data_IF_985328210452
#
_entry.id   IF_985328210452
#
_cell.length_a   1.000
_cell.length_b   1.000
_cell.length_c   1.000
_cell.angle_alpha   90.00
_cell.angle_beta   90.00
_cell.angle_gamma   90.00
#
_symmetry.space_group_name_H-M   'P 1'
#
loop_
_entity.id
_entity.type
_entity.pdbx_description
1 polymer ?
#
# COMPACT_ATOMS: atom_id res chain seq x y z
N UNK A 1 2.45 24.64 -32.21
CA UNK A 1 3.27 25.41 -30.99
C UNK A 1 3.17 24.96 -29.68
N UNK A 2 1.88 25.25 -29.36
CA UNK A 2 0.96 24.42 -28.23
C UNK A 2 1.02 22.84 -28.17
N UNK A 3 1.58 21.98 -28.73
CA UNK A 3 1.70 20.72 -29.18
C UNK A 3 3.11 20.30 -28.43
N UNK A 4 4.08 20.58 -28.61
CA UNK A 4 5.04 20.86 -28.84
C UNK A 4 5.52 21.52 -27.12
N UNK A 5 4.59 22.29 -26.96
CA UNK A 5 4.86 23.02 -25.23
C UNK A 5 3.85 21.89 -24.15
N UNK A 6 2.72 21.07 -25.04
CA UNK A 6 2.73 20.00 -24.06
C UNK A 6 3.50 19.25 -23.74
N UNK A 7 4.10 18.54 -24.95
CA UNK A 7 4.76 17.52 -25.08
C UNK A 7 6.07 17.94 -24.36
N UNK A 8 6.72 19.11 -23.77
CA UNK A 8 7.56 19.38 -23.28
C UNK A 8 7.44 19.09 -21.66
N UNK A 9 6.08 19.86 -21.10
CA UNK A 9 5.48 19.80 -19.82
C UNK A 9 5.41 18.35 -19.24
N UNK A 10 4.68 17.26 -20.77
CA UNK A 10 4.97 16.05 -19.80
C UNK A 10 6.15 15.39 -19.22
N UNK A 11 6.78 15.61 -20.25
CA UNK A 11 8.55 15.28 -20.19
C UNK A 11 9.01 15.92 -18.64
N UNK A 12 8.96 16.88 -18.41
CA UNK A 12 9.05 17.50 -17.15
C UNK A 12 8.70 17.18 -16.14
N UNK A 13 7.46 16.69 -15.90
CA UNK A 13 6.56 16.39 -14.85
C UNK A 13 6.69 15.10 -15.07
N UNK A 14 7.59 13.95 -15.89
CA UNK A 14 7.61 12.79 -15.87
C UNK A 14 8.75 12.67 -15.23
N UNK A 15 10.03 13.60 -15.51
CA UNK A 15 10.65 13.15 -14.78
C UNK A 15 11.14 13.99 -13.21
N UNK A 16 10.17 14.53 -12.90
CA UNK A 16 9.85 15.34 -11.28
C UNK A 16 9.16 14.00 -10.75
N UNK A 17 7.87 13.09 -11.29
CA UNK A 17 7.61 12.11 -10.78
C UNK A 17 8.38 10.96 -10.63
N UNK A 18 9.02 11.00 -11.35
CA UNK A 18 10.72 9.68 -11.00
C UNK A 18 11.41 10.30 -10.21
N UNK A 19 11.83 11.46 -10.08
CA UNK A 19 12.96 11.71 -9.57
C UNK A 19 11.39 11.47 -7.77
N UNK A 20 10.86 11.88 -7.55
CA UNK A 20 9.98 11.45 -6.52
C UNK A 20 10.13 10.19 -5.69
N UNK A 21 9.97 9.58 -6.99
CA UNK A 21 9.34 8.08 -6.65
C UNK A 21 10.81 7.09 -6.03
N UNK A 22 11.89 7.96 -6.51
CA UNK A 22 13.38 7.56 -6.74
C UNK A 22 13.60 8.14 -4.98
N UNK A 23 13.34 8.93 -4.74
CA UNK A 23 14.09 9.79 -3.46
C UNK A 23 12.92 9.06 -2.34
N UNK A 24 12.04 8.69 -2.10
CA UNK A 24 11.35 7.84 -1.84
C UNK A 24 11.70 6.63 -1.34
N UNK A 25 12.20 5.92 -2.62
CA UNK A 25 12.87 4.17 -2.32
C UNK A 25 13.74 4.15 -1.76
N UNK A 26 14.66 5.52 -2.12
CA UNK A 26 16.10 5.63 -1.71
C UNK A 26 15.46 5.99 0.12
N UNK A 27 14.62 6.67 0.64
CA UNK A 27 14.33 6.80 1.99
C UNK A 27 13.95 5.74 2.21
N UNK A 28 13.16 4.68 1.69
CA UNK A 28 12.66 3.29 2.27
C UNK A 28 14.22 2.73 2.87
N UNK A 29 14.83 2.14 1.79
CA UNK A 29 15.91 1.35 2.18
C UNK A 29 16.67 1.78 2.85
N UNK A 30 16.82 3.09 3.07
CA UNK A 30 18.43 3.54 4.07
C UNK A 30 18.09 3.76 5.40
N UNK A 31 16.68 4.36 5.54
CA UNK A 31 15.84 4.83 7.11
C UNK A 31 15.80 4.17 7.11
N UNK A 32 16.15 3.87 9.19
CA UNK A 32 15.03 2.78 9.71
C UNK A 32 13.93 3.49 10.18
N UNK A 33 12.97 2.68 10.21
CA UNK A 33 11.55 3.31 10.90
C UNK A 33 11.43 3.03 12.54
N UNK A 34 11.78 4.73 13.09
CA UNK A 34 11.55 4.72 14.49
C UNK A 34 10.38 4.87 15.66
N UNK A 35 9.20 4.92 14.39
CA UNK A 35 7.97 5.46 15.13
C UNK A 35 7.32 4.06 16.21
N UNK A 36 6.54 4.59 16.94
CA UNK A 36 6.58 3.99 18.50
C UNK A 36 5.88 2.60 17.82
N UNK A 37 4.24 2.48 17.37
CA UNK A 37 3.88 1.58 16.77
C UNK A 37 5.07 0.24 15.76
N UNK A 38 5.64 1.21 14.98
CA UNK A 38 6.87 0.02 14.21
C UNK A 38 7.62 -0.63 15.22
N UNK A 39 8.02 -0.06 16.27
CA UNK A 39 9.01 -0.95 16.81
C UNK A 39 8.14 -1.42 17.77
N UNK A 40 6.88 -1.11 18.38
CA UNK A 40 5.95 -2.06 19.38
C UNK A 40 5.34 -3.34 18.67
N UNK A 41 4.73 -3.14 17.54
CA UNK A 41 4.10 -4.31 17.10
C UNK A 41 4.42 -4.73 15.77
N UNK A 42 4.33 -3.67 14.61
CA UNK A 42 4.60 -4.11 13.42
C UNK A 42 5.87 -4.73 12.99
N UNK A 43 6.99 -4.13 13.27
CA UNK A 43 8.58 -5.16 12.93
C UNK A 43 8.84 -6.44 14.02
N UNK A 44 8.07 -6.73 15.37
CA UNK A 44 8.16 -7.80 15.71
C UNK A 44 7.27 -8.38 15.20
N UNK A 45 5.78 -8.23 14.60
CA UNK A 45 4.59 -9.52 13.99
C UNK A 45 5.67 -10.14 12.68
N UNK A 46 6.06 -9.04 11.76
CA UNK A 46 7.25 -9.22 10.36
C UNK A 46 8.19 -10.20 11.33
N UNK A 47 8.78 -10.17 11.92
CA UNK A 47 9.92 -10.77 12.39
C UNK A 47 9.45 -12.29 12.70
N UNK A 48 8.23 -12.13 13.38
CA UNK A 48 7.82 -13.20 14.23
C UNK A 48 7.59 -14.14 13.03
N UNK A 49 6.31 -13.82 12.22
CA UNK A 49 5.98 -14.42 10.76
C UNK A 49 7.26 -15.49 9.85
N UNK A 50 8.32 -14.47 10.01
CA UNK A 50 9.49 -15.34 8.87
C UNK A 50 10.48 -15.69 9.74
N UNK A 51 10.20 -15.95 11.39
CA UNK A 51 11.94 -16.72 12.05
C UNK A 51 12.56 -16.25 12.28
N UNK A 52 12.63 -14.52 12.10
CA UNK A 52 13.95 -13.52 11.81
C UNK A 52 14.49 -13.41 13.36
N UNK A 53 13.39 -13.37 14.45
CA UNK A 53 13.80 -13.20 16.00
C UNK A 53 12.26 -14.51 16.58
N UNK A 54 13.52 -15.31 17.27
CA UNK A 54 12.52 -16.26 17.56
C UNK A 54 11.58 -15.61 18.69
N UNK A 55 10.47 -16.54 18.89
CA UNK A 55 9.13 -16.28 19.63
C UNK A 55 9.64 -15.83 21.24
N UNK A 56 10.37 -16.48 21.66
CA UNK A 56 10.94 -16.19 23.10
C UNK A 56 11.43 -14.95 23.63
N UNK A 57 11.75 -14.59 22.32
CA UNK A 57 12.64 -12.95 22.34
C UNK A 57 11.44 -11.95 22.98
N UNK A 58 10.32 -12.23 22.66
CA UNK A 58 9.10 -11.28 22.10
C UNK A 58 8.67 -10.96 24.42
N UNK A 59 9.10 -10.36 24.79
CA UNK A 59 9.43 -10.45 25.96
C UNK A 59 7.84 -9.71 26.33
N UNK A 60 7.14 -9.35 25.55
CA UNK A 60 5.82 -8.03 25.98
C UNK A 60 4.44 -8.83 26.27
N UNK A 61 4.17 -8.74 27.68
CA UNK A 61 2.91 -9.93 28.03
C UNK A 61 2.03 -9.89 27.30
N UNK A 62 0.82 -10.38 27.56
CA UNK A 62 -1.02 -11.20 27.08
C UNK A 62 -1.27 -10.04 25.83
N UNK A 63 -0.87 -8.73 26.01
CA UNK A 63 -1.51 -8.26 25.36
C UNK A 63 -1.20 -7.76 23.89
N UNK A 64 0.14 -8.02 23.63
CA UNK A 64 1.07 -8.00 22.45
C UNK A 64 0.20 -9.55 21.67
N UNK A 65 0.24 -10.17 22.60
CA UNK A 65 0.02 -12.14 21.70
C UNK A 65 -1.46 -11.88 21.06
N UNK A 66 -2.63 -11.32 22.56
CA UNK A 66 -3.61 -11.34 21.71
C UNK A 66 -3.91 -10.79 20.17
N UNK A 67 -3.00 -9.49 20.10
CA UNK A 67 -3.11 -8.69 18.85
C UNK A 67 -2.22 -8.92 17.87
N UNK A 68 -1.57 -9.95 17.89
CA UNK A 68 -0.90 -10.93 16.89
C UNK A 68 -2.18 -11.78 16.69
N UNK A 69 -2.35 -12.65 17.39
CA UNK A 69 -3.50 -13.45 16.62
C UNK A 69 -5.03 -12.99 16.33
N UNK A 70 -5.29 -11.39 17.00
CA UNK A 70 -6.44 -11.05 16.40
C UNK A 70 -5.96 -10.18 15.04
N UNK A 71 -4.82 -9.73 14.39
CA UNK A 71 -4.73 -8.51 13.68
C UNK A 71 -4.48 -9.43 12.30
N UNK A 72 -5.08 -9.19 11.14
CA UNK A 72 -5.40 -9.24 10.27
C UNK A 72 -3.24 -8.72 9.48
N UNK A 73 -2.46 -9.81 9.51
CA UNK A 73 -0.53 -10.18 9.07
C UNK A 73 -0.37 -9.59 7.36
N UNK A 74 -1.66 -9.26 6.67
CA UNK A 74 -0.78 -9.69 5.23
C UNK A 74 0.22 -8.64 5.40
N UNK A 75 0.04 -7.05 5.39
CA UNK A 75 1.03 -6.05 5.47
C UNK A 75 2.46 -6.86 6.40
N UNK A 76 2.37 -7.17 7.52
CA UNK A 76 3.34 -7.60 8.17
C UNK A 76 4.25 -9.25 7.39
N UNK A 77 3.44 -9.85 6.71
CA UNK A 77 4.02 -11.31 6.03
C UNK A 77 4.80 -10.36 5.10
N UNK A 78 4.50 -9.45 4.59
CA UNK A 78 5.62 -8.82 3.30
C UNK A 78 6.51 -7.78 3.72
N UNK A 79 6.12 -7.39 5.17
CA UNK A 79 7.77 -6.90 5.70
C UNK A 79 8.62 -7.92 6.16
N UNK A 80 7.97 -8.94 6.45
CA UNK A 80 8.99 -9.96 7.44
C UNK A 80 9.53 -10.71 5.77
N UNK A 81 8.49 -10.50 4.79
CA UNK A 81 9.77 -11.02 3.69
C UNK A 81 10.17 -10.68 3.19
N UNK A 82 10.70 -9.26 3.04
CA UNK A 82 11.39 -8.39 2.39
C UNK A 82 12.73 -8.36 3.06
N UNK A 83 12.48 -8.14 5.08
CA UNK A 83 13.68 -8.56 5.50
C UNK A 83 14.37 -9.75 5.33
N UNK A 84 13.77 -10.42 6.04
CA UNK A 84 14.24 -11.82 5.37
C UNK A 84 14.93 -12.03 4.29
N UNK A 85 14.47 -11.56 2.80
CA UNK A 85 15.83 -11.44 1.87
C UNK A 85 16.28 -10.70 1.70
N UNK A 86 16.56 -9.42 2.02
CA UNK A 86 17.34 -8.32 2.37
C UNK A 86 18.62 -8.59 3.30
N UNK A 87 18.15 -9.14 4.12
CA UNK A 87 18.82 -9.24 5.87
C UNK A 87 18.82 -7.68 6.68
N UNK A 88 17.89 -6.57 6.10
CA UNK A 88 17.91 -5.31 6.50
C UNK A 88 16.43 -5.18 6.65
N UNK A 89 16.65 -4.33 7.97
CA UNK A 89 15.04 -4.25 8.58
C UNK A 89 14.19 -3.07 8.15
N UNK A 90 15.37 -2.45 7.64
CA UNK A 90 14.66 -1.16 6.38
C UNK A 90 13.88 -1.04 5.18
N UNK A 91 14.24 -2.58 4.88
CA UNK A 91 13.34 -3.17 3.59
C UNK A 91 11.59 -3.34 4.61
N UNK A 92 11.85 -3.07 5.06
CA UNK A 92 10.07 -2.96 5.78
C UNK A 92 8.86 -2.06 5.26
N UNK A 93 9.63 -0.98 5.37
CA UNK A 93 9.54 0.10 4.42
C UNK A 93 8.83 0.04 2.64
N UNK A 94 9.29 -0.99 2.26
CA UNK A 94 9.11 -1.04 0.93
C UNK A 94 7.79 -1.49 0.23
N UNK A 95 7.05 -2.07 1.62
CA UNK A 95 6.03 -2.35 1.70
C UNK A 95 4.85 -1.31 1.27
N UNK A 96 4.98 -0.12 2.07
CA UNK A 96 4.47 1.16 1.89
C UNK A 96 4.83 1.65 0.47
N UNK A 97 5.96 1.45 -0.13
CA UNK A 97 6.37 2.02 -1.42
C UNK A 97 5.57 1.82 -2.55
N UNK A 98 5.99 -0.13 -2.88
CA UNK A 98 5.31 -0.97 -3.66
C UNK A 98 3.92 -0.95 -3.42
N UNK A 99 3.00 -0.54 -2.57
CA UNK A 99 1.63 -0.51 -2.61
C UNK A 99 1.43 0.59 -3.12
N UNK A 100 2.27 1.63 -2.75
CA UNK A 100 1.87 2.83 -4.06
C UNK A 100 2.39 2.80 -5.72
N UNK A 101 3.31 2.44 -5.57
CA UNK A 101 3.68 1.78 -7.33
C UNK A 101 2.83 1.17 -7.77
N UNK A 102 1.91 -0.13 -7.06
CA UNK A 102 1.11 -0.82 -8.35
C UNK A 102 -0.58 0.27 -7.58
N UNK A 103 -0.70 0.86 -6.83
CA UNK A 103 -1.47 1.54 -7.24
C UNK A 103 -1.45 2.77 -8.34
N UNK A 104 -0.45 3.55 -8.68
CA UNK A 104 -0.12 4.19 -9.75
C UNK A 104 -0.33 3.61 -11.04
N UNK A 105 0.11 2.05 -10.86
CA UNK A 105 -0.07 1.17 -12.59
C UNK A 105 -1.58 0.84 -12.71
N UNK A 106 -2.36 0.38 -11.16
CA UNK A 106 -3.60 0.74 -11.05
C UNK A 106 -4.24 1.94 -11.65
N UNK A 107 -4.06 3.04 -11.68
CA UNK A 107 -4.74 3.85 -11.96
C UNK A 107 -4.65 4.57 -13.73
N UNK A 108 -3.26 3.91 -13.53
CA UNK A 108 -3.15 3.63 -15.20
C UNK A 108 -3.58 2.78 -16.15
N UNK A 109 -3.75 1.56 -15.57
CA UNK A 109 -4.40 0.57 -16.46
C UNK A 109 -5.59 0.59 -16.40
N UNK A 110 -6.36 0.87 -15.58
CA UNK A 110 -8.05 1.13 -15.10
C UNK A 110 -8.44 2.43 -15.46
N UNK A 111 -8.14 3.24 -15.60
CA UNK A 111 -8.45 5.10 -15.25
C UNK A 111 -7.67 5.25 -16.44
N UNK A 112 -6.40 5.28 -17.11
CA UNK A 112 -5.86 5.69 -18.15
C UNK A 112 -4.76 7.55 -17.33
N UNK A 113 -5.00 7.40 -16.61
CA UNK A 113 -4.36 8.77 -15.80
C UNK A 113 -2.68 8.37 -16.22
N UNK A 114 -2.18 8.96 -16.64
CA UNK A 114 -0.89 9.31 -16.46
C UNK A 114 -0.50 8.93 -15.01
N UNK A 115 0.89 8.48 -15.28
CA UNK A 115 1.78 8.27 -14.21
C UNK A 115 2.11 9.72 -13.19
N UNK A 116 2.59 10.32 -14.48
CA UNK A 116 2.87 11.50 -13.64
C UNK A 116 2.49 12.77 -12.52
N UNK A 117 1.15 12.72 -13.16
CA UNK A 117 -0.05 13.10 -12.33
C UNK A 117 -0.60 12.26 -11.21
N UNK A 118 -0.58 10.80 -11.19
CA UNK A 118 -1.14 10.21 -10.31
C UNK A 118 0.07 10.27 -9.13
N UNK A 119 1.35 10.30 -9.96
CA UNK A 119 2.82 10.39 -8.66
C UNK A 119 2.37 11.51 -8.23
N UNK A 120 2.62 12.69 -9.10
CA UNK A 120 2.51 14.52 -7.73
C UNK A 120 1.94 14.30 -7.49
N UNK A 121 0.57 14.51 -7.78
CA UNK A 121 -1.24 14.46 -6.62
C UNK A 121 -0.81 13.55 -5.75
N UNK A 122 -0.84 11.96 -5.71
CA UNK A 122 -0.81 11.72 -4.49
C UNK A 122 -0.16 12.01 -3.55
N UNK A 123 1.40 12.13 -4.04
CA UNK A 123 2.22 12.18 -3.32
C UNK A 123 2.35 13.75 -2.57
N UNK A 124 1.53 14.47 -2.95
CA UNK A 124 1.20 15.98 -2.35
C UNK A 124 0.70 15.76 -1.11
N UNK A 125 -0.20 14.53 -0.82
CA UNK A 125 -0.73 14.31 0.46
C UNK A 125 -0.07 14.11 1.20
N UNK A 126 0.55 14.35 2.44
CA UNK A 126 1.29 14.81 3.59
C UNK A 126 1.45 13.48 4.42
N UNK A 127 0.28 12.74 4.74
CA UNK A 127 -0.22 11.28 5.17
C UNK A 127 0.78 10.59 3.86
N UNK A 128 0.23 10.64 2.92
CA UNK A 128 0.77 9.53 1.97
C UNK A 128 2.09 9.54 1.67
N UNK A 129 3.07 10.52 1.74
CA UNK A 129 4.03 11.10 1.53
C UNK A 129 4.69 10.01 2.64
N UNK A 130 4.75 10.42 3.61
CA UNK A 130 5.18 9.60 4.94
C UNK A 130 4.77 8.01 5.09
N UNK A 131 3.44 7.78 4.83
CA UNK A 131 3.10 5.79 4.90
C UNK A 131 4.17 5.69 4.41
N UNK A 132 4.77 6.32 2.61
CA UNK A 132 5.35 5.97 1.72
C UNK A 132 6.60 5.02 1.64
N UNK A 133 6.95 5.94 2.92
CA UNK A 133 8.88 5.03 3.20
C UNK A 133 8.93 5.03 4.77
N UNK A 134 8.19 4.53 5.00
CA UNK A 134 7.71 4.09 6.53
C UNK A 134 7.20 2.58 6.72
N UNK A 135 6.95 1.77 7.64
CA UNK A 135 6.38 0.81 7.76
C UNK A 135 5.17 0.55 8.64
N UNK A 136 4.30 1.57 8.70
CA UNK A 136 3.06 1.53 8.72
C UNK A 136 2.54 0.65 7.84
N UNK A 137 1.10 -0.06 8.15
CA UNK A 137 0.46 -0.88 7.22
C UNK A 137 -0.94 0.17 6.38
N UNK A 138 -0.98 1.39 7.29
CA UNK A 138 -2.32 2.07 6.80
C UNK A 138 -2.32 2.04 4.78
N UNK A 139 -1.11 2.72 4.84
CA UNK A 139 -0.87 2.88 2.91
C UNK A 139 -1.28 1.83 2.68
N UNK A 140 -0.90 0.94 2.53
CA UNK A 140 -1.11 -0.60 1.88
C UNK A 140 -2.72 -0.89 1.96
N UNK A 141 -3.61 -1.07 3.53
CA UNK A 141 -4.64 -1.27 3.22
C UNK A 141 -5.78 -0.19 2.90
N UNK A 142 -5.13 0.98 2.95
CA UNK A 142 -6.15 2.03 2.34
C UNK A 142 -5.90 2.31 0.76
N UNK A 143 -4.80 1.53 0.34
CA UNK A 143 -4.36 1.48 -1.32
C UNK A 143 -5.93 0.38 -1.65
N UNK A 144 -5.64 -0.96 -0.84
CA UNK A 144 -6.99 -1.92 -1.11
C UNK A 144 -8.16 -1.36 -1.02
N UNK A 145 -8.35 -0.39 -0.30
CA UNK A 145 -9.84 0.22 -0.17
C UNK A 145 -9.97 1.21 -1.28
N UNK A 146 -8.79 2.13 -1.31
CA UNK A 146 -8.94 2.92 -2.83
C UNK A 146 -9.30 1.78 -3.70
N UNK A 147 -8.66 1.11 -4.64
CA UNK A 147 -8.35 -0.20 -5.78
C UNK A 147 -10.14 -0.32 -5.31
N UNK A 148 -10.36 -1.03 -4.46
CA UNK A 148 -12.31 -1.54 -4.18
C UNK A 148 -13.13 -0.56 -4.95
N UNK A 149 -12.82 0.40 -4.01
CA UNK A 149 -14.13 1.51 -4.42
C UNK A 149 -13.85 2.18 -5.67
N UNK A 150 -13.04 2.21 -6.38
CA UNK A 150 -12.55 2.52 -8.06
C UNK A 150 -13.04 1.55 -8.95
N UNK A 151 -13.12 0.77 -8.20
CA UNK A 151 -14.05 -0.29 -9.09
C UNK A 151 -14.92 -0.56 -9.48
N UNK A 152 -15.52 -0.50 -7.75
CA UNK A 152 -17.26 -0.40 -7.69
C UNK A 152 -17.92 0.88 -8.27
N UNK A 153 -17.04 1.73 -8.50
CA UNK A 153 -17.11 3.01 -9.14
C UNK A 153 -17.26 2.86 -10.59
N UNK A 154 -16.27 2.21 -11.32
CA UNK A 154 -15.86 2.12 -12.90
C UNK A 154 -16.69 0.80 -13.38
N UNK A 155 -17.36 -0.09 -12.21
CA UNK A 155 -18.86 -0.98 -12.74
C UNK A 155 -19.93 -0.38 -12.73
N UNK A 156 -20.02 0.72 -11.95
CA UNK A 156 -21.51 1.12 -12.22
C UNK A 156 -21.67 2.74 -13.13
N UNK A 157 -20.11 3.21 -14.03
CA UNK A 157 -20.04 3.85 -14.53
C UNK A 157 -20.05 3.29 -15.86
N UNK A 158 -20.02 2.47 -16.26
CA UNK A 158 -19.66 1.39 -17.38
C UNK A 158 -21.45 0.74 -17.92
N UNK A 159 -21.36 1.46 -18.79
CA UNK A 159 -22.90 0.17 -19.21
C UNK A 159 -22.69 -0.87 -19.72
N UNK A 160 -21.02 -1.72 -19.86
CA UNK A 160 -20.70 -2.94 -19.96
C UNK A 160 -20.59 -3.38 -18.95
N UNK A 161 -20.74 -5.32 -18.81
CA UNK A 161 -20.72 -5.69 -17.37
C UNK A 161 -19.25 -5.88 -16.76
N UNK A 162 -18.52 -6.07 -15.72
CA UNK A 162 -17.15 -6.11 -15.55
C UNK A 162 -17.13 -7.49 -16.07
N UNK A 163 -15.31 -7.34 -16.79
CA UNK A 163 -14.72 -8.44 -17.19
C UNK A 163 -13.91 -9.02 -15.96
N UNK A 164 -13.28 -10.27 -15.94
CA UNK A 164 -12.50 -11.21 -15.35
C UNK A 164 -11.73 -10.43 -14.42
N UNK A 165 -10.45 -9.59 -15.33
CA UNK A 165 -9.58 -8.62 -14.48
C UNK A 165 -9.94 -7.28 -14.18
N UNK A 166 -10.87 -7.00 -14.21
CA UNK A 166 -11.91 -6.23 -13.70
C UNK A 166 -12.22 -6.73 -12.08
N UNK A 167 -12.84 -7.73 -12.34
CA UNK A 167 -13.52 -8.66 -11.25
C UNK A 167 -12.11 -8.85 -9.94
N UNK A 168 -11.22 -9.14 -10.69
CA UNK A 168 -10.07 -9.85 -10.23
C UNK A 168 -9.24 -8.68 -9.06
N UNK A 169 -9.43 -7.79 -10.13
CA UNK A 169 -8.24 -6.16 -9.07
C UNK A 169 -9.63 -5.53 -7.71
N UNK A 170 -10.74 -5.64 -8.17
CA UNK A 170 -12.13 -5.54 -7.32
C UNK A 170 -11.66 -6.41 -5.53
N UNK A 171 -11.76 -7.56 -5.82
CA UNK A 171 -11.15 -8.20 -5.14
C UNK A 171 -9.70 -9.06 -4.60
N UNK A 172 -8.88 -8.71 -5.38
CA UNK A 172 -7.41 -8.07 -4.87
C UNK A 172 -7.51 -6.90 -3.67
N UNK A 173 -8.30 -5.71 -4.42
CA UNK A 173 -7.97 -4.72 -3.31
C UNK A 173 -8.96 -4.76 -2.19
N UNK A 174 -10.43 -5.33 -2.25
CA UNK A 174 -10.90 -5.92 -0.98
C UNK A 174 -10.10 -6.92 -0.39
N UNK A 175 -9.35 -8.11 -0.82
CA UNK A 175 -8.60 -9.07 -0.31
C UNK A 175 -7.48 -7.97 0.55
N UNK A 176 -6.95 -7.56 -0.07
CA UNK A 176 -5.33 -6.51 0.51
C UNK A 176 -6.05 -5.27 1.59
N UNK A 177 -7.07 -4.99 1.41
CA UNK A 177 -7.77 -3.96 2.34
C UNK A 177 -8.28 -4.86 3.95
N UNK A 178 -8.95 -5.51 3.67
CA UNK A 178 -9.77 -6.89 4.91
C UNK A 178 -8.36 -7.07 5.33
N UNK A 179 -7.42 -7.84 4.95
CA UNK A 179 -5.88 -8.76 5.49
C UNK A 179 -5.36 -7.81 5.61
N UNK A 180 -5.03 -6.22 6.09
CA UNK A 180 -3.84 -5.35 6.51
C UNK A 180 -4.91 -4.76 7.90
N UNK A 181 -5.80 -4.34 8.25
CA UNK A 181 -6.45 -3.83 9.21
C UNK A 181 -7.97 -3.82 9.80
N UNK A 182 -8.13 -4.36 11.04
CA UNK A 182 -9.59 -4.80 11.51
C UNK A 182 -10.42 -3.60 10.91
N UNK A 183 -10.45 -2.80 11.33
CA UNK A 183 -10.73 -1.35 10.61
C UNK A 183 -11.70 -1.40 9.30
N UNK A 184 -10.66 -1.67 8.68
CA UNK A 184 -10.75 -1.96 7.02
C UNK A 184 -11.16 -3.07 6.60
N UNK A 185 -11.79 -4.07 7.20
CA UNK A 185 -12.36 -5.10 7.02
C UNK A 185 -13.86 -4.70 7.34
N UNK A 186 -14.32 -4.31 8.41
CA UNK A 186 -15.39 -3.22 8.41
C UNK A 186 -16.08 -2.68 7.28
N UNK A 187 -15.13 -1.53 6.74
CA UNK A 187 -15.40 -0.91 5.72
C UNK A 187 -15.81 -1.69 4.35
N UNK A 188 -14.89 -2.87 4.51
CA UNK A 188 -14.97 -3.36 2.71
C UNK A 188 -16.18 -4.21 2.96
N UNK A 189 -16.84 -4.37 4.31
CA UNK A 189 -17.74 -5.48 4.43
C UNK A 189 -19.05 -4.46 3.96
N UNK A 190 -19.01 -3.05 4.18
CA UNK A 190 -20.11 -2.19 4.48
C UNK A 190 -19.64 -1.64 2.80
N UNK A 191 -18.88 -1.35 2.22
CA UNK A 191 -18.60 -1.34 0.87
C UNK A 191 -19.54 -1.90 -0.20
N UNK A 192 -18.75 -3.32 0.02
CA UNK A 192 -19.73 -4.19 -1.11
C UNK A 192 -20.85 -4.55 -1.01
N UNK A 193 -21.51 -4.52 0.63
CA UNK A 193 -22.51 -5.02 0.87
C UNK A 193 -23.49 -4.21 0.49
N UNK A 194 -23.17 -2.53 0.61
CA UNK A 194 -23.96 -1.77 -0.22
C UNK A 194 -24.07 -1.56 -1.49
N UNK A 195 -22.59 -1.89 -2.06
CA UNK A 195 -22.93 -2.06 -3.32
C UNK A 195 -23.89 -3.44 -4.39
N UNK A 196 -24.07 -4.32 -3.48
CA UNK A 196 -24.72 -5.94 -3.71
C UNK A 196 -23.61 -6.36 -4.61
N UNK A 197 -22.78 -6.46 -4.70
CA UNK A 197 -21.61 -7.41 -4.44
C UNK A 197 -20.97 -8.00 -4.10
#
# INVERSE_FOLDING_TARGET
MLKKILSNLEIILSLLAISLCTLIFLKAVIDVDTNYDVGWYHLPFAARIWGIIPESSFLVGTKVEDRYDGFPLLAHFFQGLFWKLTGRIQSTNLVGYFSLIIYFFFLRSYFQIPLYLSAIAILAIPAVLTHAATSFVDLPGNIGVAVAVMMIYRFFSSSSPPNKKELLAAFLGAAMAANTKPQLTVLIALIWGIAGI
#
